data_IF_599125365227
#
_entry.id   IF_599125365227
#
_cell.length_a   1.000
_cell.length_b   1.000
_cell.length_c   1.000
_cell.angle_alpha   90.00
_cell.angle_beta   90.00
_cell.angle_gamma   90.00
#
_symmetry.space_group_name_H-M   'P 1'
#
loop_
_entity.id
_entity.type
_entity.pdbx_description
1 polymer ?
#
# COMPACT_ATOMS: atom_id res chain seq x y z
N UNK A 1 6.45 -6.53 50.87
CA UNK A 1 5.71 -5.98 50.01
C UNK A 1 6.10 -5.76 48.54
N UNK A 2 6.81 -6.69 47.79
CA UNK A 2 7.62 -6.58 46.57
C UNK A 2 7.02 -5.66 45.76
N UNK A 3 7.75 -3.99 45.21
CA UNK A 3 7.21 -3.73 44.18
C UNK A 3 7.63 -4.09 43.12
N UNK A 4 6.22 -4.55 42.12
CA UNK A 4 6.19 -4.99 40.59
C UNK A 4 7.06 -4.03 39.59
N UNK A 5 8.02 -3.85 39.26
CA UNK A 5 8.18 -2.83 38.42
C UNK A 5 7.68 -3.08 37.17
N UNK A 6 7.27 -2.31 36.32
CA UNK A 6 6.49 -1.95 35.23
C UNK A 6 7.28 -2.75 34.72
N UNK A 7 7.26 -3.74 33.48
CA UNK A 7 7.70 -4.39 32.46
C UNK A 7 7.46 -3.12 31.20
N UNK A 8 8.75 -2.41 30.84
CA UNK A 8 8.55 -1.71 29.90
C UNK A 8 8.63 -2.04 29.10
N UNK A 9 7.41 -2.38 27.96
CA UNK A 9 7.08 -3.13 26.69
C UNK A 9 7.65 -2.03 25.76
N UNK A 10 9.12 -1.91 25.39
CA UNK A 10 9.11 -0.97 24.24
C UNK A 10 9.29 -1.31 22.97
N UNK A 11 9.02 -0.69 21.75
CA UNK A 11 9.19 -1.49 20.59
C UNK A 11 10.73 -1.51 20.03
N UNK A 12 10.67 -3.13 19.40
CA UNK A 12 12.07 -3.74 18.67
C UNK A 12 12.24 -2.85 17.64
N UNK A 13 12.90 -2.26 17.41
CA UNK A 13 13.53 -1.24 16.20
C UNK A 13 13.77 -2.24 15.49
N UNK A 14 13.30 -3.49 14.61
CA UNK A 14 13.20 -4.25 13.81
C UNK A 14 13.31 -4.49 12.55
N UNK A 15 12.36 -2.90 12.09
CA UNK A 15 11.82 -3.16 10.70
C UNK A 15 13.16 -2.39 10.14
N UNK A 16 13.62 -3.54 8.70
CA UNK A 16 14.65 -3.41 8.03
C UNK A 16 14.10 -2.89 6.76
N UNK A 17 14.76 -2.75 5.58
CA UNK A 17 13.93 -1.42 4.54
C UNK A 17 13.15 -2.88 3.56
N UNK A 18 13.59 -3.97 3.39
CA UNK A 18 12.50 -5.33 2.58
C UNK A 18 11.51 -5.11 3.77
N UNK A 19 11.15 -5.02 5.26
CA UNK A 19 10.47 -5.39 5.32
C UNK A 19 8.84 -3.70 5.73
N UNK A 20 9.81 -3.02 5.95
CA UNK A 20 9.36 -1.66 5.54
C UNK A 20 8.58 -1.29 3.89
N UNK A 21 9.18 -1.71 3.00
CA UNK A 21 8.76 -1.63 1.68
C UNK A 21 7.77 -3.18 1.38
N UNK A 22 8.33 -4.19 1.83
CA UNK A 22 6.83 -5.47 2.20
C UNK A 22 5.50 -4.89 2.67
N UNK A 23 5.79 -3.89 4.07
CA UNK A 23 4.58 -3.22 4.55
C UNK A 23 3.73 -2.08 3.48
N UNK A 24 4.94 -1.46 3.03
CA UNK A 24 4.16 -0.60 2.07
C UNK A 24 3.21 -0.98 0.88
N UNK A 25 3.96 -2.20 0.15
CA UNK A 25 3.08 -2.81 -0.55
C UNK A 25 1.98 -3.55 -0.47
N UNK A 26 1.96 -4.14 0.61
CA UNK A 26 0.87 -4.53 0.99
C UNK A 26 -0.56 -4.00 1.24
N UNK A 27 0.20 -2.57 2.11
CA UNK A 27 -0.94 -1.41 2.33
C UNK A 27 -1.72 -0.76 1.36
N UNK A 28 -0.93 -1.12 -0.09
CA UNK A 28 -1.18 0.05 -0.97
C UNK A 28 -2.24 -1.05 -2.02
N UNK A 29 -2.17 -2.56 -2.15
CA UNK A 29 -2.34 -3.48 -2.85
C UNK A 29 -3.43 -3.59 -1.69
N UNK A 30 -4.57 -2.92 -2.15
CA UNK A 30 -6.11 -3.44 -1.56
C UNK A 30 -7.60 -3.85 -2.85
N UNK A 31 -8.47 -3.95 -2.22
CA UNK A 31 -9.41 -4.40 -3.17
C UNK A 31 -9.74 -3.13 -4.60
N UNK A 32 -9.13 -2.39 -4.54
CA UNK A 32 -9.28 -0.98 -5.27
C UNK A 32 -8.69 -1.57 -6.59
N UNK A 33 -7.37 -2.75 -6.57
CA UNK A 33 -6.86 -3.00 -8.08
C UNK A 33 -8.40 -4.17 -8.69
N UNK A 34 -8.75 -4.51 -7.98
CA UNK A 34 -10.25 -5.24 -8.88
C UNK A 34 -11.41 -4.58 -9.22
N UNK A 35 -11.71 -3.33 -8.53
CA UNK A 35 -12.62 -2.60 -8.86
C UNK A 35 -12.52 -1.54 -9.72
N UNK A 36 -11.82 -1.03 -9.59
CA UNK A 36 -11.05 -0.12 -10.38
C UNK A 36 -11.19 -0.29 -11.88
N UNK A 37 -10.56 -1.61 -11.77
CA UNK A 37 -9.81 -2.06 -13.17
C UNK A 37 -11.07 -2.24 -14.28
N UNK A 38 -12.34 -2.96 -13.19
CA UNK A 38 -13.82 -3.10 -13.88
C UNK A 38 -14.68 -1.69 -14.36
N UNK A 39 -14.47 -0.78 -13.36
CA UNK A 39 -15.17 0.44 -13.95
C UNK A 39 -13.87 1.28 -15.00
N UNK A 40 -12.76 1.62 -14.74
CA UNK A 40 -12.07 2.24 -16.06
C UNK A 40 -12.19 1.25 -17.52
N UNK A 41 -12.03 0.16 -17.42
CA UNK A 41 -12.75 -0.64 -18.81
C UNK A 41 -13.80 -0.20 -19.38
N UNK A 42 -14.61 -0.24 -18.84
CA UNK A 42 -16.54 0.36 -18.66
C UNK A 42 -16.29 1.82 -19.39
N UNK A 43 -15.70 2.46 -18.91
CA UNK A 43 -15.59 4.08 -18.87
C UNK A 43 -14.41 4.48 -20.34
N UNK A 44 -13.44 3.85 -20.47
CA UNK A 44 -12.67 3.73 -21.44
C UNK A 44 -12.19 2.90 -22.48
N UNK A 45 -13.06 2.43 -22.72
CA UNK A 45 -13.62 0.99 -23.35
C UNK A 45 -12.42 -0.10 -24.59
N UNK A 46 -11.36 0.37 -24.22
CA UNK A 46 -10.08 -0.37 -24.60
C UNK A 46 -8.83 -0.88 -23.76
N UNK A 47 -8.38 -1.60 -23.44
CA UNK A 47 -7.80 -2.45 -22.25
C UNK A 47 -5.70 -1.50 -22.30
N UNK A 48 -5.78 -1.17 -23.47
CA UNK A 48 -4.33 -0.37 -23.87
C UNK A 48 -4.35 0.68 -23.13
N UNK A 49 -5.51 1.73 -23.47
CA UNK A 49 -5.68 3.05 -22.50
C UNK A 49 -5.75 2.91 -21.37
N UNK A 50 -6.14 1.72 -20.66
CA UNK A 50 -6.81 1.72 -19.27
C UNK A 50 -5.47 1.25 -18.36
N UNK A 51 -4.50 0.40 -19.34
CA UNK A 51 -3.05 0.23 -19.43
C UNK A 51 -1.96 1.53 -18.36
N UNK A 52 -2.49 2.38 -19.71
CA UNK A 52 -1.83 3.79 -19.30
C UNK A 52 -2.52 5.02 -18.39
N UNK A 53 -3.90 5.13 -18.32
CA UNK A 53 -4.30 5.35 -16.73
C UNK A 53 -4.01 5.08 -15.52
N UNK A 54 -3.47 3.74 -16.03
CA UNK A 54 -2.58 3.30 -14.32
C UNK A 54 -1.34 3.60 -13.83
N UNK A 55 -0.39 4.03 -15.17
CA UNK A 55 0.77 4.22 -14.87
C UNK A 55 0.47 5.57 -14.61
N UNK A 56 -0.37 6.64 -15.30
CA UNK A 56 -0.38 7.98 -15.28
C UNK A 56 -0.57 8.37 -13.44
N UNK A 57 -2.18 7.15 -13.32
CA UNK A 57 -2.40 7.13 -11.71
C UNK A 57 -0.67 6.59 -10.57
N UNK A 58 -0.64 6.02 -11.47
CA UNK A 58 0.92 5.49 -10.13
C UNK A 58 1.83 6.57 -10.34
N UNK A 59 2.09 7.57 -11.63
CA UNK A 59 3.32 8.47 -10.92
C UNK A 59 2.64 9.58 -10.42
N UNK A 60 0.97 9.71 -10.88
CA UNK A 60 0.45 11.22 -9.77
C UNK A 60 0.13 10.66 -8.21
N UNK A 61 -0.03 9.65 -7.81
CA UNK A 61 0.49 8.99 -6.48
C UNK A 61 1.88 9.38 -5.51
N UNK A 62 3.02 9.09 -6.32
CA UNK A 62 4.29 9.40 -6.42
C UNK A 62 4.55 10.82 -5.83
N UNK A 63 4.06 11.51 -7.04
CA UNK A 63 4.37 13.28 -6.94
C UNK A 63 2.97 13.97 -5.15
N UNK A 64 2.66 13.24 -4.43
CA UNK A 64 2.13 13.57 -3.56
C UNK A 64 0.97 14.03 -3.56
#
# INVERSE_FOLDING_TARGET
MSKLSPSNITLIRGLGLIAAISIVIGNVIGTGVFLKTRVMTCNVGSPGKVLLVWVAAGVLSLAG
#
